data_IF_741589048822
#
_entry.id   IF_741589048822
#
_cell.length_a   1.000
_cell.length_b   1.000
_cell.length_c   1.000
_cell.angle_alpha   90.00
_cell.angle_beta   90.00
_cell.angle_gamma   90.00
#
_symmetry.space_group_name_H-M   'P 1'
#
loop_
_entity.id
_entity.type
_entity.pdbx_description
1 polymer ?
#
# COMPACT_ATOMS: atom_id res chain seq x y z
N UNK A 1 -58.28 -6.01 8.90
CA UNK A 1 -57.17 -7.05 8.27
C UNK A 1 -56.12 -6.22 7.77
N UNK A 2 -54.76 -7.17 8.11
CA UNK A 2 -53.79 -6.32 7.40
C UNK A 2 -53.87 -6.51 6.00
N UNK A 3 -52.90 -5.52 5.15
CA UNK A 3 -51.75 -6.10 4.82
C UNK A 3 -50.83 -4.79 4.55
N UNK A 4 -49.85 -4.42 5.43
CA UNK A 4 -48.76 -3.60 5.13
C UNK A 4 -47.43 -4.21 5.33
N UNK A 5 -46.47 -3.84 4.45
CA UNK A 5 -44.79 -4.29 3.89
C UNK A 5 -44.55 -5.16 3.09
N UNK A 6 -44.68 -4.75 1.79
CA UNK A 6 -43.37 -5.69 0.98
C UNK A 6 -42.97 -4.87 0.00
N UNK A 7 -42.22 -3.42 0.07
CA UNK A 7 -41.83 -2.98 -1.07
C UNK A 7 -40.69 -2.45 -1.14
N UNK A 8 -40.35 -1.75 0.51
CA UNK A 8 -39.46 -0.54 1.13
C UNK A 8 -37.70 -1.19 1.10
N UNK A 9 -37.61 -2.33 0.33
CA UNK A 9 -36.77 -3.07 0.42
C UNK A 9 -35.35 -2.70 -0.86
N UNK A 10 -35.86 -2.50 -1.66
CA UNK A 10 -34.59 -2.56 -2.64
C UNK A 10 -34.05 -0.86 -2.96
N UNK A 11 -34.23 -0.44 -2.37
CA UNK A 11 -33.56 1.41 -2.24
C UNK A 11 -32.44 1.24 -1.44
N UNK A 12 -32.86 1.04 0.00
CA UNK A 12 -31.95 0.92 0.45
C UNK A 12 -30.33 0.18 0.18
N UNK A 13 -30.72 -0.89 -0.06
CA UNK A 13 -29.83 -2.19 -0.96
C UNK A 13 -28.71 -1.93 -1.67
N UNK A 14 -29.06 -0.42 -2.50
CA UNK A 14 -28.80 -0.01 -3.90
C UNK A 14 -27.96 1.11 -3.19
N UNK A 15 -28.17 1.94 -2.18
CA UNK A 15 -27.67 3.39 -1.94
C UNK A 15 -26.35 2.51 -1.08
N UNK A 16 -26.67 0.98 -0.37
CA UNK A 16 -25.32 0.85 0.21
C UNK A 16 -24.51 0.08 -0.68
N UNK A 17 -24.67 -0.63 -2.30
CA UNK A 17 -24.05 -0.93 -3.45
C UNK A 17 -23.04 0.33 -3.73
N UNK A 18 -23.42 1.18 -3.68
CA UNK A 18 -23.35 2.55 -4.68
C UNK A 18 -22.22 2.40 -3.87
N UNK A 19 -22.43 3.47 -2.85
CA UNK A 19 -21.95 3.72 -1.53
C UNK A 19 -20.20 2.32 -1.38
N UNK A 20 -20.29 1.16 -1.36
CA UNK A 20 -19.53 0.33 -1.60
C UNK A 20 -18.75 0.35 -2.99
N UNK A 21 -18.76 0.93 -3.62
CA UNK A 21 -18.36 0.84 -4.99
C UNK A 21 -17.46 1.98 -5.07
N UNK A 22 -18.24 2.82 -4.57
CA UNK A 22 -17.36 4.21 -4.24
C UNK A 22 -16.41 4.38 -3.45
N UNK A 23 -16.35 4.09 -2.42
CA UNK A 23 -15.28 3.48 -1.79
C UNK A 23 -14.13 2.84 -2.19
N UNK A 24 -14.68 1.54 -2.69
CA UNK A 24 -13.27 1.06 -3.61
C UNK A 24 -12.63 2.00 -4.65
N UNK A 25 -13.18 2.95 -5.24
CA UNK A 25 -13.02 3.18 -6.24
C UNK A 25 -11.68 4.41 -5.55
N UNK A 26 -12.69 4.98 -4.52
CA UNK A 26 -11.38 6.06 -3.96
C UNK A 26 -10.42 5.34 -2.85
N UNK A 27 -10.49 4.65 -2.50
CA UNK A 27 -9.22 3.36 -2.24
C UNK A 27 -8.23 3.40 -3.61
N UNK A 28 -8.47 3.07 -4.43
CA UNK A 28 -7.69 2.58 -5.86
C UNK A 28 -7.16 4.06 -6.12
N UNK A 29 -8.06 4.98 -6.27
CA UNK A 29 -7.34 6.27 -6.25
C UNK A 29 -6.24 6.63 -5.55
N UNK A 30 -5.84 6.35 -3.67
CA UNK A 30 -5.55 6.56 -3.09
C UNK A 30 -4.08 5.68 -3.11
N UNK A 31 -4.24 4.63 -3.49
CA UNK A 31 -2.79 3.79 -3.83
C UNK A 31 -2.07 4.06 -5.47
N UNK A 32 -2.63 3.81 -6.64
CA UNK A 32 -2.85 3.68 -7.47
C UNK A 32 -1.09 4.74 -8.02
N UNK A 33 -1.15 6.01 -7.42
CA UNK A 33 -0.15 6.51 -7.88
C UNK A 33 1.40 6.17 -7.71
N UNK A 34 1.59 6.08 -5.78
CA UNK A 34 2.21 5.58 -5.32
C UNK A 34 2.66 3.86 -5.91
N UNK A 35 1.93 3.17 -6.19
CA UNK A 35 2.27 1.74 -6.36
C UNK A 35 2.82 1.82 -7.76
N UNK A 36 2.44 2.16 -8.40
CA UNK A 36 3.39 2.94 -9.84
C UNK A 36 4.34 3.19 -10.23
N UNK A 37 4.72 4.21 -8.93
CA UNK A 37 5.86 5.16 -8.89
C UNK A 37 6.74 3.32 -8.81
N UNK A 38 6.50 2.69 -7.63
CA UNK A 38 7.39 1.93 -7.04
C UNK A 38 7.51 0.86 -8.01
N UNK A 39 6.53 0.35 -9.16
CA UNK A 39 6.75 -0.75 -10.27
C UNK A 39 7.92 -0.54 -11.06
N UNK A 40 8.00 0.76 -11.18
CA UNK A 40 9.17 1.39 -12.72
C UNK A 40 10.51 1.31 -11.69
N UNK A 41 10.62 0.98 -10.28
CA UNK A 41 11.71 1.56 -10.19
C UNK A 41 13.32 1.18 -10.70
N UNK A 42 13.39 0.14 -11.90
CA UNK A 42 13.97 -0.15 -13.02
C UNK A 42 14.75 1.19 -13.33
N UNK A 43 13.34 1.83 -14.10
CA UNK A 43 13.44 2.92 -14.61
C UNK A 43 14.16 4.32 -14.45
N UNK A 44 14.12 4.08 -13.11
CA UNK A 44 14.52 5.24 -12.22
C UNK A 44 15.89 4.82 -11.81
N UNK A 45 16.68 3.61 -11.92
CA UNK A 45 18.10 3.05 -11.84
C UNK A 45 18.72 3.32 -12.87
N UNK A 46 18.19 3.33 -14.44
CA UNK A 46 18.51 3.63 -15.79
C UNK A 46 18.69 5.30 -15.58
N UNK A 47 17.89 6.13 -15.17
CA UNK A 47 17.72 7.51 -15.16
C UNK A 47 18.47 8.36 -14.53
N UNK A 48 19.14 7.76 -13.07
CA UNK A 48 19.49 8.10 -11.83
C UNK A 48 21.12 6.59 -11.52
N UNK A 49 21.62 6.41 -11.92
CA UNK A 49 22.53 5.33 -11.78
C UNK A 49 23.12 5.51 -10.67
N UNK A 50 23.75 6.76 -9.95
CA UNK A 50 24.31 7.23 -9.05
C UNK A 50 23.63 7.53 -7.76
N UNK A 51 22.25 7.28 -8.17
CA UNK A 51 21.58 7.10 -6.83
C UNK A 51 20.75 5.74 -6.38
N UNK A 52 19.95 5.75 -5.27
CA UNK A 52 19.22 4.62 -5.08
C UNK A 52 18.01 5.08 -4.81
N UNK A 53 16.89 4.90 -6.40
CA UNK A 53 15.48 5.67 -6.25
C UNK A 53 14.81 5.13 -5.01
N UNK A 54 14.56 3.65 -5.31
CA UNK A 54 13.84 2.58 -5.18
C UNK A 54 14.09 3.01 -3.15
N UNK A 55 15.28 3.22 -3.18
CA UNK A 55 15.21 3.50 -1.38
C UNK A 55 15.20 4.57 -1.23
N UNK A 56 15.42 5.94 -1.82
CA UNK A 56 15.35 6.77 -1.02
C UNK A 56 13.70 7.74 -1.53
N UNK A 57 13.02 7.16 -2.49
CA UNK A 57 11.57 7.87 -2.97
C UNK A 57 11.05 7.13 -1.62
N UNK A 58 11.09 5.74 -0.89
CA UNK A 58 10.35 5.56 0.10
C UNK A 58 10.52 5.86 1.16
N UNK A 59 11.96 6.40 1.57
CA UNK A 59 12.75 7.29 2.70
C UNK A 59 11.79 8.84 2.47
N UNK A 60 11.62 9.41 1.78
CA UNK A 60 10.97 10.70 1.31
C UNK A 60 9.31 10.57 1.92
N UNK A 61 9.09 9.15 1.17
CA UNK A 61 7.53 9.27 1.20
C UNK A 61 6.80 9.02 2.74
N UNK A 62 7.72 8.36 3.26
CA UNK A 62 7.00 7.86 4.54
C UNK A 62 6.98 8.71 5.69
N UNK A 63 7.88 9.83 6.15
CA UNK A 63 8.43 10.52 7.30
C UNK A 63 7.19 11.76 6.65
N UNK A 64 6.93 12.15 5.13
CA UNK A 64 6.14 13.07 5.25
C UNK A 64 4.87 12.43 5.32
N UNK A 65 4.19 11.61 5.20
CA UNK A 65 3.09 10.36 5.54
C UNK A 65 2.72 10.90 7.21
N UNK A 66 4.12 9.76 7.95
CA UNK A 66 3.95 10.14 8.90
C UNK A 66 3.67 11.22 10.12
N UNK A 67 4.82 12.16 9.79
CA UNK A 67 4.61 13.39 10.03
C UNK A 67 2.94 14.46 10.20
N UNK A 68 2.19 14.25 8.87
CA UNK A 68 1.08 14.53 8.05
C UNK A 68 0.03 13.62 9.09
N UNK A 69 -0.29 12.34 9.06
CA UNK A 69 -0.65 11.89 10.03
C UNK A 69 -0.78 11.78 11.24
N UNK A 70 0.17 12.37 12.38
CA UNK A 70 0.31 12.85 13.08
C UNK A 70 -0.62 14.46 13.60
N UNK A 71 0.01 15.11 12.82
CA UNK A 71 -0.70 16.54 13.03
C UNK A 71 -1.84 16.61 12.72
N UNK A 72 -2.31 15.66 11.91
CA UNK A 72 -3.63 15.26 11.23
C UNK A 72 -4.84 15.02 12.74
N UNK A 73 -4.01 13.80 13.02
CA UNK A 73 -4.86 13.12 14.47
C UNK A 73 -4.78 13.66 15.52
N UNK A 74 -3.91 14.74 15.78
CA UNK A 74 -4.14 15.94 16.96
C UNK A 74 -4.70 16.81 16.37
N UNK A 75 -5.04 17.70 15.16
CA UNK A 75 -6.00 18.50 15.32
C UNK A 75 -7.42 18.06 14.25
N UNK A 76 -7.76 16.66 14.69
CA UNK A 76 -8.51 16.23 14.04
C UNK A 76 -9.86 16.77 14.29
N UNK A 77 -10.54 17.23 15.51
CA UNK A 77 -11.57 18.23 16.05
C UNK A 77 -11.88 19.19 14.58
N UNK A 78 -10.75 20.04 14.50
CA UNK A 78 -10.81 21.45 14.47
C UNK A 78 -10.83 21.40 12.97
N UNK A 79 -10.87 20.06 12.00
CA UNK A 79 -10.03 19.80 10.45
C UNK A 79 -12.07 19.27 10.12
N UNK A 80 -12.52 19.77 8.75
CA UNK A 80 -13.41 19.05 7.78
C UNK A 80 -12.96 18.04 7.66
N UNK A 81 -13.15 16.79 7.58
CA UNK A 81 -12.32 15.72 7.12
C UNK A 81 -12.79 15.94 5.36
N UNK A 82 -13.70 16.40 4.92
CA UNK A 82 -14.27 16.30 3.76
C UNK A 82 -13.50 17.00 3.10
N UNK A 83 -13.21 17.76 3.55
CA UNK A 83 -12.35 19.11 2.93
C UNK A 83 -10.30 18.33 2.65
N UNK A 84 -10.54 18.18 3.61
CA UNK A 84 -8.81 17.53 3.81
C UNK A 84 -9.09 16.37 2.71
N UNK A 85 -9.78 15.27 2.74
CA UNK A 85 -9.74 13.97 1.28
C UNK A 85 -9.76 14.64 0.42
N UNK A 86 -10.66 15.93 -0.19
CA UNK A 86 -10.25 16.51 -1.38
C UNK A 86 -9.48 17.18 -2.16
N UNK A 87 -8.84 17.73 -0.69
CA UNK A 87 -7.20 18.37 -0.93
C UNK A 87 -6.55 17.06 -1.33
N UNK A 88 -6.60 16.26 -0.74
CA UNK A 88 -5.62 14.99 -0.79
C UNK A 88 -5.62 13.87 -1.95
N UNK A 89 -7.05 14.15 -3.01
CA UNK A 89 -7.17 13.82 -3.80
C UNK A 89 -6.80 14.73 -5.02
N UNK A 90 -6.29 15.90 -5.09
CA UNK A 90 -6.20 17.23 -5.91
C UNK A 90 -4.85 16.62 -5.83
N UNK A 91 -4.01 16.93 -4.34
CA UNK A 91 -2.58 16.46 -4.14
C UNK A 91 -2.34 15.17 -5.19
N UNK A 92 -2.77 14.94 -5.37
CA UNK A 92 -2.78 13.18 -5.78
C UNK A 92 -2.61 13.54 -7.64
N UNK A 93 -3.41 14.30 -8.28
CA UNK A 93 -3.79 14.39 -9.00
C UNK A 93 -2.81 15.52 -9.63
N UNK A 94 -2.18 16.14 -9.13
CA UNK A 94 -2.03 17.40 -9.21
C UNK A 94 -0.17 16.73 -9.83
N UNK A 95 0.31 16.02 -8.29
CA UNK A 95 1.50 15.23 -8.20
C UNK A 95 1.97 14.33 -9.38
N UNK A 96 1.11 13.09 -9.51
CA UNK A 96 1.02 12.84 -10.96
C UNK A 96 0.91 13.28 -12.05
N UNK A 97 0.39 14.77 -12.35
CA UNK A 97 0.74 15.14 -13.43
C UNK A 97 2.09 15.70 -13.85
N UNK A 98 2.99 16.16 -12.77
CA UNK A 98 4.09 16.93 -12.30
C UNK A 98 4.64 15.76 -12.66
N UNK A 99 4.43 14.60 -12.63
CA UNK A 99 5.59 13.46 -12.94
C UNK A 99 5.56 13.09 -14.20
N UNK A 100 4.83 13.43 -14.96
CA UNK A 100 4.38 13.32 -16.19
C UNK A 100 5.81 14.38 -16.73
N UNK A 101 5.09 15.96 -16.61
CA UNK A 101 5.90 17.40 -16.80
C UNK A 101 7.59 17.29 -16.64
N UNK A 102 7.50 16.32 -15.41
CA UNK A 102 9.41 16.40 -15.22
C UNK A 102 9.84 15.35 -15.88
N UNK A 103 9.38 14.51 -16.29
CA UNK A 103 9.75 13.02 -17.26
C UNK A 103 9.96 14.04 -18.99
N UNK A 104 8.91 14.30 -19.21
CA UNK A 104 9.19 15.71 -21.08
C UNK A 104 9.91 17.00 -20.44
N UNK A 105 10.05 17.48 -19.43
CA UNK A 105 11.15 18.69 -19.57
C UNK A 105 12.43 18.00 -19.85
N UNK A 106 12.58 16.81 -18.83
CA UNK A 106 13.80 16.22 -18.53
C UNK A 106 14.46 15.53 -19.71
N UNK A 107 13.55 15.36 -20.63
CA UNK A 107 13.05 14.19 -21.85
C UNK A 107 14.38 12.91 -20.96
N UNK A 108 14.41 12.23 -20.32
CA UNK A 108 14.54 11.23 -19.69
C UNK A 108 16.02 11.43 -18.82
N UNK A 109 16.35 12.82 -18.84
CA UNK A 109 18.00 12.90 -18.98
C UNK A 109 17.93 12.67 -17.54
N UNK A 110 18.80 11.98 -16.82
CA UNK A 110 19.04 12.22 -15.07
C UNK A 110 19.70 13.56 -14.83
N UNK A 111 19.88 13.59 -13.42
CA UNK A 111 20.99 14.65 -12.81
C UNK A 111 20.11 14.95 -11.28
N UNK A 112 21.01 15.79 -10.93
CA UNK A 112 20.81 16.06 -9.53
C UNK A 112 18.86 16.89 -8.74
N UNK A 113 18.82 17.98 -10.57
CA UNK A 113 18.18 18.73 -10.59
C UNK A 113 16.51 17.72 -10.54
N UNK A 114 16.41 17.05 -11.75
CA UNK A 114 14.98 16.13 -12.00
C UNK A 114 14.87 15.66 -10.38
N UNK A 115 16.36 14.61 -9.91
CA UNK A 115 16.17 13.95 -8.97
C UNK A 115 15.57 14.77 -7.66
N UNK A 116 15.95 15.71 -7.26
CA UNK A 116 15.60 16.56 -6.70
C UNK A 116 13.96 17.25 -7.21
N UNK A 117 13.63 17.37 -7.91
CA UNK A 117 12.25 17.08 -8.20
C UNK A 117 11.30 16.17 -8.61
N UNK A 118 11.61 14.63 -8.17
CA UNK A 118 11.23 13.96 -8.10
C UNK A 118 11.21 13.25 -6.28
N UNK A 119 12.01 13.87 -5.50
CA UNK A 119 12.03 13.88 -4.58
C UNK A 119 10.28 14.44 -3.53
N UNK A 120 10.83 15.75 -4.42
CA UNK A 120 9.47 16.92 -3.96
C UNK A 120 8.01 16.11 -4.35
N UNK A 121 7.93 15.69 -5.97
CA UNK A 121 6.43 15.10 -5.95
C UNK A 121 6.25 13.92 -4.83
N UNK A 122 7.27 12.94 -4.65
CA UNK A 122 7.12 12.18 -4.13
C UNK A 122 6.92 12.71 -2.15
N UNK A 123 7.46 13.67 -1.66
CA UNK A 123 7.01 13.75 -0.74
C UNK A 123 5.15 14.15 -0.92
N UNK A 124 5.09 14.87 -1.46
CA UNK A 124 3.84 15.37 -1.92
C UNK A 124 3.10 14.19 -2.09
N UNK A 125 3.07 12.86 -2.63
CA UNK A 125 2.59 12.06 -2.36
C UNK A 125 2.12 11.37 -1.00
N UNK A 126 3.01 11.70 -0.06
CA UNK A 126 3.19 11.22 1.34
C UNK A 126 1.69 11.92 2.20
N UNK A 127 1.88 13.51 1.58
CA UNK A 127 1.29 14.62 2.12
C UNK A 127 -0.34 13.87 2.00
N UNK A 128 -0.32 13.87 0.97
CA UNK A 128 -1.47 13.71 0.16
C UNK A 128 -2.18 11.64 0.80
N UNK A 129 -2.08 11.04 0.66
CA UNK A 129 -2.22 9.51 1.06
C UNK A 129 -2.37 10.06 2.46
N UNK A 130 -1.42 10.77 3.67
CA UNK A 130 -2.07 10.82 5.50
C UNK A 130 -3.12 11.83 5.16
N UNK A 131 -3.59 12.34 4.23
CA UNK A 131 -4.95 13.29 4.03
C UNK A 131 -5.62 12.32 3.79
N UNK A 132 -5.98 11.86 2.84
CA UNK A 132 -6.58 10.97 2.60
C UNK A 132 -6.95 9.20 3.09
N UNK A 133 -5.93 8.98 3.74
CA UNK A 133 -6.14 7.76 4.38
C UNK A 133 -6.75 7.74 5.78
N UNK A 134 -5.72 8.69 6.36
CA UNK A 134 -6.55 9.16 8.06
C UNK A 134 -8.19 9.08 7.59
N UNK A 135 -8.26 10.35 6.56
CA UNK A 135 -9.87 11.03 6.55
C UNK A 135 -10.59 9.91 6.21
N UNK A 136 -10.47 9.41 5.28
CA UNK A 136 -11.36 8.38 4.90
C UNK A 136 -11.72 7.38 5.84
N UNK A 137 -10.89 7.01 6.44
CA UNK A 137 -10.35 5.61 7.55
C UNK A 137 -11.19 6.49 8.54
N UNK A 138 -11.24 7.19 9.07
CA UNK A 138 -12.05 8.65 10.33
C UNK A 138 -13.51 8.61 10.05
N UNK A 139 -13.82 8.72 8.80
CA UNK A 139 -15.26 9.29 8.20
C UNK A 139 -15.73 7.72 7.84
N UNK A 140 -15.17 6.93 7.67
CA UNK A 140 -15.80 5.54 7.33
C UNK A 140 -15.98 4.81 8.65
N UNK A 141 -15.40 5.28 9.72
CA UNK A 141 -15.50 4.44 10.85
C UNK A 141 -16.94 4.76 11.67
N UNK A 142 -17.42 5.99 11.40
CA UNK A 142 -18.61 6.70 11.48
C UNK A 142 -19.70 6.19 10.82
N UNK A 143 -19.47 5.39 9.38
CA UNK A 143 -20.86 4.44 8.88
C UNK A 143 -21.02 3.27 9.26
N UNK A 144 -20.19 2.32 8.35
CA UNK A 144 -20.34 1.12 8.16
C UNK A 144 -18.66 0.41 8.26
N UNK A 145 -18.68 -0.61 8.68
CA UNK A 145 -17.18 -1.63 8.96
C UNK A 145 -17.47 -2.13 7.17
N UNK A 146 -18.27 -2.28 6.52
CA UNK A 146 -18.62 -2.71 5.34
C UNK A 146 -17.74 -1.85 4.39
N UNK A 147 -17.90 -0.69 4.64
CA UNK A 147 -17.35 0.42 3.74
C UNK A 147 -15.57 0.85 4.05
N UNK A 148 -15.63 0.43 5.19
CA UNK A 148 -13.82 0.56 5.94
C UNK A 148 -13.48 -0.65 5.05
N UNK A 149 -14.27 -1.53 4.62
CA UNK A 149 -13.36 -3.18 4.49
C UNK A 149 -13.27 -2.50 2.59
N UNK A 150 -14.76 -2.12 1.82
CA UNK A 150 -14.34 -2.17 0.49
C UNK A 150 -13.26 -0.75 0.12
N UNK A 151 -13.15 0.67 1.00
CA UNK A 151 -12.01 1.59 0.61
C UNK A 151 -10.54 1.09 1.23
N UNK A 152 -10.29 -0.42 1.65
CA UNK A 152 -8.95 -1.28 2.26
C UNK A 152 -8.82 -2.18 0.88
N UNK A 153 -10.13 -2.57 0.10
CA UNK A 153 -10.27 -3.85 -0.76
C UNK A 153 -10.00 -2.77 -2.11
N UNK A 154 -10.44 -1.71 -2.12
CA UNK A 154 -9.70 -0.62 -3.56
C UNK A 154 -8.82 -0.26 -3.33
N UNK A 155 -7.38 -0.41 -1.79
CA UNK A 155 -6.20 -0.03 -1.92
C UNK A 155 -5.53 -0.93 -2.33
N UNK A 156 -5.91 -2.71 -2.03
CA UNK A 156 -5.30 -4.20 -2.72
C UNK A 156 -5.60 -3.89 -4.40
N UNK A 157 -6.78 -3.46 -4.64
CA UNK A 157 -6.93 -3.46 -6.29
C UNK A 157 -6.07 -2.65 -6.86
N UNK A 158 -5.71 -1.71 -5.93
CA UNK A 158 -4.65 -0.86 -6.68
C UNK A 158 -3.28 -1.44 -7.36
N UNK A 159 -2.67 -2.12 -5.75
CA UNK A 159 -1.75 -3.03 -5.64
C UNK A 159 -1.50 -4.24 -7.01
N UNK A 160 -2.42 -4.86 -7.01
CA UNK A 160 -2.78 -5.82 -8.30
C UNK A 160 -2.75 -5.70 -9.67
N UNK A 161 -3.80 -4.31 -9.81
CA UNK A 161 -3.56 -3.62 -10.88
C UNK A 161 -2.38 -3.27 -11.50
N UNK A 162 -1.63 -2.10 -10.70
CA UNK A 162 -0.48 -1.89 -11.21
C UNK A 162 0.60 -3.35 -11.13
N UNK A 163 0.61 -4.20 -10.23
CA UNK A 163 1.58 -5.23 -10.74
C UNK A 163 0.93 -5.82 -12.45
N UNK A 164 -0.27 -6.09 -12.45
CA UNK A 164 -0.49 -6.71 -13.63
C UNK A 164 -0.01 -6.04 -15.01
N UNK A 165 -0.43 -4.65 -14.85
CA UNK A 165 0.07 -3.60 -15.99
C UNK A 165 1.86 -3.63 -15.84
N UNK A 166 2.66 -3.64 -14.61
CA UNK A 166 3.78 -3.77 -15.09
C UNK A 166 4.35 -5.22 -15.96
N UNK A 167 3.81 -6.41 -14.95
CA UNK A 167 4.10 -7.93 -16.30
C UNK A 167 3.49 -7.68 -17.25
N UNK A 168 2.29 -7.17 -17.97
CA UNK A 168 2.27 -7.32 -19.06
C UNK A 168 3.50 -6.08 -19.68
N UNK A 169 3.37 -4.71 -19.53
CA UNK A 169 4.75 -3.75 -19.91
C UNK A 169 5.61 -4.94 -20.31
N UNK A 170 6.23 -5.23 -19.80
CA UNK A 170 7.60 -6.05 -19.35
C UNK A 170 7.46 -7.53 -20.54
N UNK A 171 6.28 -7.76 -20.67
CA UNK A 171 6.00 -9.13 -21.35
C UNK A 171 6.11 -8.34 -23.17
N UNK A 172 5.40 -7.09 -23.14
CA UNK A 172 5.21 -6.71 -24.23
C UNK A 172 6.69 -5.68 -24.55
N UNK A 173 7.49 -5.81 -23.90
CA UNK A 173 8.72 -4.68 -24.75
C UNK A 173 10.02 -5.59 -23.74
N UNK A 174 9.95 -7.14 -23.60
CA UNK A 174 11.16 -7.29 -22.94
C UNK A 174 12.47 -7.78 -24.46
N UNK A 175 11.85 -7.67 -25.42
CA UNK A 175 12.84 -7.93 -27.13
C UNK A 175 13.40 -6.05 -27.47
N UNK A 176 13.12 -5.63 -26.39
CA UNK A 176 14.04 -4.33 -26.81
C UNK A 176 15.48 -3.88 -25.94
N UNK A 177 16.27 -3.94 -26.39
CA UNK A 177 17.65 -4.12 -26.04
C UNK A 177 18.39 -3.29 -24.30
N UNK A 178 18.30 -3.90 -24.02
CA UNK A 178 19.74 -3.74 -22.91
C UNK A 178 19.17 -2.39 -21.23
N UNK A 179 19.59 -2.99 -20.00
CA UNK A 179 19.41 -1.93 -18.90
C UNK A 179 18.52 -2.37 -17.88
N UNK A 180 17.68 -3.66 -18.13
CA UNK A 180 16.73 -4.33 -16.87
C UNK A 180 17.04 -4.76 -15.62
N UNK A 181 18.35 -4.56 -15.90
CA UNK A 181 19.71 -6.53 -15.42
C UNK A 181 19.96 -5.22 -13.70
N UNK A 182 20.10 -4.00 -13.86
CA UNK A 182 20.82 -3.53 -12.47
C UNK A 182 19.52 -2.90 -11.50
N UNK A 183 18.50 -2.81 -11.76
CA UNK A 183 17.23 -2.57 -10.72
C UNK A 183 17.12 -3.87 -9.84
N UNK A 184 16.82 -5.23 -10.53
CA UNK A 184 16.30 -6.19 -10.24
C UNK A 184 17.84 -6.98 -9.13
N UNK A 185 19.06 -6.15 -9.57
CA UNK A 185 20.24 -7.13 -8.35
C UNK A 185 19.96 -6.32 -7.29
N UNK A 186 19.45 -5.19 -6.99
CA UNK A 186 19.73 -4.32 -6.09
C UNK A 186 18.87 -4.41 -4.39
N UNK A 187 17.61 -5.04 -4.70
CA UNK A 187 16.71 -5.08 -4.23
C UNK A 187 16.30 -6.73 -3.57
N UNK A 188 17.89 -7.66 -4.10
CA UNK A 188 17.96 -9.38 -3.80
C UNK A 188 19.36 -9.43 -3.69
N UNK A 189 20.51 -8.76 -3.35
CA UNK A 189 22.10 -9.66 -2.87
C UNK A 189 21.99 -10.48 -2.08
N UNK A 190 20.95 -11.19 -1.96
CA UNK A 190 20.99 -12.76 -0.68
C UNK A 190 20.60 -14.10 -0.99
N UNK A 191 20.39 -13.75 -2.06
CA UNK A 191 19.33 -15.05 -2.60
C UNK A 191 19.94 -15.51 -3.97
N UNK A 192 19.95 -16.70 -4.11
CA UNK A 192 20.98 -17.29 -5.47
C UNK A 192 20.55 -17.50 -6.38
N UNK A 193 20.90 -18.21 -7.57
CA UNK A 193 21.01 -18.69 -8.41
C UNK A 193 19.08 -18.59 -8.97
N UNK A 194 18.94 -18.12 -9.84
CA UNK A 194 17.13 -18.14 -9.76
C UNK A 194 17.22 -18.11 -11.08
N UNK A 195 16.35 -19.20 -11.65
CA UNK A 195 15.82 -19.48 -12.85
C UNK A 195 15.12 -18.45 -13.35
N UNK A 196 14.22 -17.30 -12.64
CA UNK A 196 13.67 -16.60 -13.63
C UNK A 196 14.21 -15.36 -13.61
N UNK A 197 15.72 -15.20 -13.02
CA UNK A 197 15.85 -13.99 -13.64
C UNK A 197 15.77 -12.76 -12.98
N UNK A 198 15.42 -11.47 -14.33
CA UNK A 198 14.94 -10.36 -13.66
C UNK A 198 13.55 -10.31 -13.71
N UNK A 199 12.75 -11.39 -13.74
CA UNK A 199 11.35 -11.16 -13.71
C UNK A 199 10.76 -12.03 -12.18
N UNK A 200 12.02 -12.41 -11.31
CA UNK A 200 11.24 -12.67 -10.21
C UNK A 200 11.22 -11.87 -9.25
N UNK A 201 11.59 -10.48 -9.21
CA UNK A 201 11.09 -9.57 -8.32
C UNK A 201 9.52 -9.14 -8.69
N UNK A 202 9.50 -9.01 -9.80
CA UNK A 202 7.97 -8.47 -10.79
C UNK A 202 7.38 -9.85 -9.90
N UNK A 203 7.84 -11.20 -10.23
CA UNK A 203 6.81 -11.59 -9.45
C UNK A 203 6.44 -12.24 -8.12
N UNK A 204 7.36 -11.86 -7.37
CA UNK A 204 7.64 -11.77 -5.70
C UNK A 204 6.56 -10.47 -5.71
N UNK A 205 6.93 -9.42 -6.23
CA UNK A 205 5.76 -8.14 -5.66
C UNK A 205 4.36 -8.60 -6.16
N UNK A 206 3.49 -9.14 -7.39
CA UNK A 206 2.26 -9.42 -7.94
C UNK A 206 2.05 -10.39 -6.62
N UNK A 207 2.79 -11.42 -6.60
CA UNK A 207 2.03 -12.68 -5.80
C UNK A 207 1.77 -11.42 -3.92
N UNK A 208 2.50 -10.91 -4.08
CA UNK A 208 2.25 -10.42 -2.76
C UNK A 208 1.41 -9.62 -2.71
N UNK A 209 1.05 -8.68 -3.88
CA UNK A 209 -0.10 -8.04 -4.37
C UNK A 209 -1.74 -8.45 -4.69
N UNK A 210 -1.12 -10.14 -4.92
CA UNK A 210 -2.51 -10.79 -5.06
C UNK A 210 -2.91 -11.42 -3.63
N UNK A 211 -1.91 -11.97 -2.83
CA UNK A 211 -2.25 -12.18 -1.68
C UNK A 211 -3.04 -11.11 -1.03
N UNK A 212 -2.55 -9.74 -1.05
CA UNK A 212 -2.82 -8.71 -0.37
C UNK A 212 -4.67 -8.23 -0.44
N UNK A 213 -4.85 -8.50 -1.67
CA UNK A 213 -6.10 -8.49 -2.20
C UNK A 213 -6.57 -9.60 -1.98
N UNK A 214 -7.07 -10.73 -1.93
CA UNK A 214 -7.45 -12.11 -1.72
C UNK A 214 -7.49 -11.56 0.24
N UNK A 215 -6.40 -11.17 0.66
CA UNK A 215 -6.33 -10.74 2.18
C UNK A 215 -7.96 -9.95 2.84
N UNK A 216 -7.52 -9.06 1.77
CA UNK A 216 -8.37 -8.12 2.34
C UNK A 216 -10.01 -7.95 1.96
N UNK A 217 -10.12 -9.16 1.06
CA UNK A 217 -11.91 -9.89 0.68
C UNK A 217 -12.29 -10.96 1.80
N UNK A 218 -10.91 -11.52 2.82
CA UNK A 218 -11.30 -12.69 3.14
C UNK A 218 -12.57 -12.27 4.45
N UNK A 219 -12.14 -11.14 5.17
CA UNK A 219 -13.14 -10.89 6.39
C UNK A 219 -14.62 -10.67 5.54
N UNK A 220 -15.01 -10.42 4.58
CA UNK A 220 -16.32 -10.58 3.43
C UNK A 220 -16.83 -12.43 4.04
N UNK A 221 -16.04 -12.96 4.16
CA UNK A 221 -16.61 -14.51 4.60
C UNK A 221 -16.80 -14.57 6.14
N UNK A 222 -17.90 -14.77 6.65
CA UNK A 222 -17.65 -14.93 8.37
C UNK A 222 -16.90 -15.62 8.96
N UNK A 223 -17.10 -16.57 8.24
CA UNK A 223 -15.96 -17.71 9.24
C UNK A 223 -14.76 -17.62 9.34
N UNK A 224 -14.04 -16.90 8.66
CA UNK A 224 -12.58 -16.40 8.49
C UNK A 224 -12.42 -14.73 8.99
N UNK A 225 -13.43 -14.66 9.29
CA UNK A 225 -13.25 -12.87 10.42
C UNK A 225 -13.22 -12.96 11.65
N UNK A 226 -11.94 -12.37 12.08
CA UNK A 226 -11.35 -12.53 13.42
C UNK A 226 -12.05 -11.29 14.08
N UNK A 227 -12.95 -10.99 14.79
CA UNK A 227 -13.07 -10.04 15.89
C UNK A 227 -12.52 -10.20 17.35
N UNK A 228 -11.94 -11.68 17.29
CA UNK A 228 -11.99 -11.68 19.32
C UNK A 228 -10.13 -10.89 19.08
N UNK A 229 -10.43 -9.52 19.98
CA UNK A 229 -9.18 -9.17 20.20
C UNK A 229 -7.89 -10.17 20.56
N UNK A 230 -8.05 -11.27 21.29
CA UNK A 230 -6.92 -12.29 21.66
C UNK A 230 -6.35 -13.03 20.34
N UNK A 231 -7.37 -13.07 19.41
CA UNK A 231 -7.01 -14.05 18.49
C UNK A 231 -6.45 -13.27 17.61
N UNK A 232 -6.72 -11.76 16.96
CA UNK A 232 -6.19 -10.65 16.27
C UNK A 232 -4.55 -10.58 16.95
N UNK A 233 -4.14 -10.22 18.12
CA UNK A 233 -3.37 -10.01 18.72
C UNK A 233 -2.17 -11.03 18.54
N UNK A 234 -2.62 -12.33 18.89
CA UNK A 234 -1.69 -13.62 18.52
C UNK A 234 -1.97 -13.91 16.90
N UNK A 235 -2.29 -13.61 16.16
CA UNK A 235 -1.83 -13.80 14.35
C UNK A 235 -1.05 -12.72 14.36
N UNK A 236 -1.36 -11.49 14.87
CA UNK A 236 0.06 -10.57 14.73
C UNK A 236 0.88 -11.23 15.14
N UNK A 237 1.15 -11.21 16.45
CA UNK A 237 2.50 -11.75 16.69
C UNK A 237 3.04 -12.85 16.19
N UNK A 238 2.18 -13.88 15.73
CA UNK A 238 2.83 -15.53 15.01
C UNK A 238 3.28 -14.92 13.70
N UNK A 239 3.41 -14.01 12.87
CA UNK A 239 3.88 -13.18 11.97
C UNK A 239 5.88 -12.93 12.02
N UNK A 240 5.72 -12.73 13.18
CA UNK A 240 7.52 -12.88 13.71
C UNK A 240 7.85 -14.62 13.23
N UNK A 241 7.20 -15.72 13.14
CA UNK A 241 7.86 -16.61 12.57
C UNK A 241 7.96 -16.62 11.18
N UNK A 242 7.51 -15.25 10.21
CA UNK A 242 7.68 -15.51 8.47
C UNK A 242 9.35 -14.66 8.70
N UNK A 243 9.82 -14.53 9.52
CA UNK A 243 11.08 -13.78 9.63
C UNK A 243 12.02 -15.02 9.33
N UNK A 244 12.31 -15.99 10.46
CA UNK A 244 12.73 -17.23 10.37
C UNK A 244 12.32 -17.80 9.38
N UNK A 245 11.01 -18.16 8.96
CA UNK A 245 11.05 -18.77 7.41
C UNK A 245 11.36 -18.03 6.38
N UNK A 246 11.49 -17.14 5.97
CA UNK A 246 12.26 -16.23 5.26
C UNK A 246 13.67 -16.47 5.05
N UNK A 247 14.70 -16.33 6.06
CA UNK A 247 15.95 -16.65 6.01
C UNK A 247 15.82 -17.78 6.12
N UNK A 248 15.65 -19.30 6.58
CA UNK A 248 15.53 -20.50 5.88
C UNK A 248 15.39 -20.76 4.65
N UNK A 249 14.14 -20.36 4.21
CA UNK A 249 14.05 -20.34 2.32
C UNK A 249 14.98 -19.59 1.89
N UNK A 250 15.79 -18.12 1.72
CA UNK A 250 17.04 -17.64 1.37
C UNK A 250 17.90 -18.43 1.30
N UNK A 251 18.05 -19.15 1.86
CA UNK A 251 19.49 -19.97 2.11
C UNK A 251 19.00 -21.29 1.85
N UNK A 252 17.80 -22.20 2.07
CA UNK A 252 18.09 -23.66 1.58
C UNK A 252 16.44 -23.83 0.49
N UNK A 253 15.80 -22.79 0.69
CA UNK A 253 14.19 -22.79 0.34
C UNK A 253 14.83 -22.70 -1.58
N UNK A 254 13.91 -23.54 -2.65
CA UNK A 254 13.72 -22.98 -3.80
C UNK A 254 12.75 -21.82 -4.11
N UNK A 255 12.77 -21.55 -5.02
CA UNK A 255 12.30 -20.24 -5.84
C UNK A 255 10.33 -20.29 -5.37
N UNK A 256 10.04 -21.42 -5.40
CA UNK A 256 8.47 -21.44 -5.06
C UNK A 256 8.22 -21.30 -3.20
N UNK A 257 8.68 -22.22 -2.31
CA UNK A 257 8.80 -21.52 -1.31
C UNK A 257 8.89 -20.07 -1.26
N UNK A 258 10.20 -19.51 -1.51
CA UNK A 258 9.87 -17.67 -1.03
C UNK A 258 8.68 -17.18 -1.74
N UNK A 259 8.20 -17.59 -3.11
CA UNK A 259 6.83 -17.15 -3.75
C UNK A 259 5.35 -17.43 -3.01
N UNK A 260 5.07 -18.61 -2.48
CA UNK A 260 4.69 -19.15 -1.21
C UNK A 260 4.52 -18.48 -0.43
N UNK A 261 5.51 -18.40 0.28
CA UNK A 261 5.81 -17.02 1.97
C UNK A 261 5.33 -15.69 1.71
N UNK A 262 6.08 -15.20 0.53
CA UNK A 262 5.83 -13.98 -0.35
C UNK A 262 4.25 -13.51 -0.14
N UNK A 263 3.50 -14.63 -0.48
CA UNK A 263 1.76 -15.20 -1.10
C UNK A 263 1.23 -14.78 0.30
N UNK A 264 1.62 -15.59 1.22
CA UNK A 264 1.37 -15.89 2.81
C UNK A 264 1.68 -14.70 3.24
N UNK A 265 2.48 -14.04 3.24
CA UNK A 265 2.80 -12.92 3.65
C UNK A 265 1.38 -11.61 3.37
N UNK A 266 1.24 -11.32 1.95
CA UNK A 266 0.37 -10.57 1.44
C UNK A 266 -1.13 -11.23 2.22
N UNK A 267 -1.34 -12.02 2.39
CA UNK A 267 -2.74 -12.63 2.52
C UNK A 267 -3.02 -12.13 3.88
N UNK A 268 -2.07 -12.75 4.58
CA UNK A 268 -1.80 -11.94 5.85
C UNK A 268 -2.14 -10.64 6.35
N UNK A 269 -1.30 -9.79 5.95
CA UNK A 269 -1.61 -8.29 5.82
C UNK A 269 -2.54 -7.81 5.42
N UNK A 270 -3.30 -8.30 4.30
CA UNK A 270 -4.75 -7.80 4.01
C UNK A 270 -5.74 -8.28 4.82
N UNK A 271 -5.59 -9.22 5.28
CA UNK A 271 -6.48 -9.73 6.49
C UNK A 271 -6.60 -8.99 7.58
N UNK A 272 -5.04 -9.10 8.58
CA UNK A 272 -5.34 -8.49 9.75
C UNK A 272 -5.19 -7.11 9.76
N UNK A 273 -5.14 -6.68 9.13
CA UNK A 273 -4.82 -5.02 8.63
C UNK A 273 -6.66 -4.75 8.49
N UNK A 274 -7.82 -5.64 7.59
CA UNK A 274 -8.50 -5.28 7.70
C UNK A 274 -9.56 -5.63 8.73
N UNK A 275 -9.62 -6.51 9.42
CA UNK A 275 -9.82 -7.14 10.50
C UNK A 275 -9.83 -5.79 11.61
N UNK A 276 -8.48 -5.44 12.17
CA UNK A 276 -8.25 -4.76 12.80
C UNK A 276 -9.31 -3.49 12.68
N UNK A 277 -8.82 -2.48 11.53
CA UNK A 277 -9.66 -1.60 11.12
C UNK A 277 -11.39 -1.55 11.53
N UNK A 278 -11.97 -2.68 10.67
CA UNK A 278 -12.93 -3.08 11.01
C UNK A 278 -13.42 -2.83 12.32
N UNK A 279 -12.55 -3.93 13.32
CA UNK A 279 -12.92 -4.14 14.71
C UNK A 279 -13.01 -2.93 15.60
N UNK A 280 -11.66 -2.45 15.74
CA UNK A 280 -11.35 -0.95 16.40
C UNK A 280 -12.06 -0.48 17.02
N UNK A 281 -12.88 0.23 15.63
CA UNK A 281 -13.47 1.36 16.26
C UNK A 281 -15.49 0.59 16.95
N UNK A 282 -15.48 -0.43 16.59
CA UNK A 282 -17.03 -1.28 17.34
C UNK A 282 -16.86 -0.98 18.85
N UNK A 283 -18.06 -0.24 19.32
CA UNK A 283 -18.23 -0.10 20.81
C UNK A 283 -17.83 1.39 21.44
N UNK A 284 -17.57 1.92 20.18
CA UNK A 284 -17.21 3.72 20.81
C UNK A 284 -18.19 4.55 20.37
N UNK A 285 -18.18 5.96 20.61
CA UNK A 285 -18.96 7.03 20.23
C UNK A 285 -18.56 7.53 19.06
N UNK A 286 -19.40 8.22 18.21
CA UNK A 286 -19.13 8.84 16.96
C UNK A 286 -17.86 9.58 16.87
N UNK A 287 -17.74 10.26 17.26
CA UNK A 287 -16.10 11.27 17.80
C UNK A 287 -15.25 10.44 17.75
N UNK A 288 -15.18 9.63 19.03
CA UNK A 288 -13.88 8.64 19.64
C UNK A 288 -13.99 7.89 17.96
N UNK A 289 -14.67 7.49 17.60
CA UNK A 289 -14.69 6.27 16.29
C UNK A 289 -14.06 7.23 15.00
N UNK A 290 -14.33 8.55 14.98
CA UNK A 290 -13.61 9.33 13.64
C UNK A 290 -11.36 9.95 14.68
N UNK A 291 -11.68 9.94 15.39
CA UNK A 291 -10.20 9.79 16.32
C UNK A 291 -9.59 8.92 16.11
N UNK A 292 -10.05 7.58 16.71
CA UNK A 292 -9.74 5.82 16.45
C UNK A 292 -9.09 5.86 15.14
N UNK A 293 -9.83 5.88 14.08
CA UNK A 293 -9.59 5.68 13.03
C UNK A 293 -8.71 6.26 11.97
N UNK A 294 -8.24 7.60 12.83
CA UNK A 294 -7.23 8.85 12.25
C UNK A 294 -5.66 7.81 13.11
N UNK A 295 -5.94 7.33 14.24
CA UNK A 295 -4.96 6.93 15.22
C UNK A 295 -4.48 5.72 14.53
N UNK A 296 -5.29 4.35 14.27
CA UNK A 296 -5.23 3.57 13.56
C UNK A 296 -4.03 3.69 12.38
N UNK A 297 -4.51 4.46 11.94
CA UNK A 297 -3.65 4.90 10.32
C UNK A 297 -2.50 5.42 11.07
N UNK A 298 -1.91 6.08 11.93
CA UNK A 298 -0.71 6.51 12.26
C UNK A 298 0.05 5.43 12.86
N UNK A 299 -0.71 4.69 13.35
CA UNK A 299 0.23 3.41 14.08
C UNK A 299 0.40 2.42 12.75
N UNK A 300 -0.55 2.56 11.86
CA UNK A 300 -0.21 1.53 10.69
C UNK A 300 0.96 2.54 9.62
N UNK A 301 1.47 3.91 9.60
CA UNK A 301 2.37 4.52 8.96
C UNK A 301 3.50 4.37 9.80
N UNK A 302 3.41 4.38 10.95
CA UNK A 302 4.45 4.23 12.04
C UNK A 302 4.94 2.72 12.22
N UNK A 303 4.59 1.76 11.96
CA UNK A 303 4.72 0.41 11.38
C UNK A 303 5.81 0.42 10.12
N UNK A 304 4.95 1.24 9.27
CA UNK A 304 5.87 1.23 8.14
C UNK A 304 6.95 1.35 7.90
N UNK A 305 7.27 2.68 8.62
CA UNK A 305 8.69 3.61 8.69
C UNK A 305 8.88 2.79 10.09
N UNK A 306 8.97 2.12 11.05
CA UNK A 306 9.86 1.25 11.48
C UNK A 306 10.30 0.41 10.59
N UNK A 307 9.34 -0.71 10.10
CA UNK A 307 9.44 -1.84 9.22
C UNK A 307 10.96 -1.55 8.43
N UNK A 308 10.48 -0.43 7.61
CA UNK A 308 11.56 0.41 6.59
C UNK A 308 12.84 0.65 7.19
N UNK A 309 13.09 1.24 8.37
CA UNK A 309 13.49 1.85 9.32
C UNK A 309 14.91 0.44 9.68
N UNK A 310 14.34 -0.42 10.02
CA UNK A 310 14.81 -2.03 10.34
C UNK A 310 15.42 -2.62 9.37
N UNK A 311 14.46 -2.69 8.59
CA UNK A 311 15.17 -3.07 6.55
C UNK A 311 16.38 -2.50 6.11
N UNK A 312 16.42 -1.22 6.58
CA UNK A 312 18.10 -0.41 6.35
C UNK A 312 19.12 -0.73 7.14
N UNK A 313 18.42 -1.08 8.83
CA UNK A 313 19.56 -1.01 9.95
C UNK A 313 20.47 -2.88 9.43
N UNK A 314 19.63 -3.92 8.98
CA UNK A 314 20.05 -4.96 8.28
C UNK A 314 21.23 -5.21 6.90
N UNK A 315 20.94 -3.58 6.55
CA UNK A 315 21.95 -3.75 5.30
C UNK A 315 23.32 -2.97 6.01
N UNK A 316 23.44 -2.36 6.85
CA UNK A 316 24.23 -1.76 7.60
C UNK A 316 25.21 -2.78 8.03
N UNK A 317 26.48 -2.72 6.98
CA UNK A 317 27.74 -4.08 7.72
C UNK A 317 28.04 -5.11 6.45
N UNK A 318 27.11 -5.15 5.12
CA UNK A 318 27.34 -5.59 3.83
C UNK A 318 28.18 -5.22 3.02
N UNK A 319 29.08 -5.21 2.83
CA UNK A 319 30.52 -4.43 2.15
C UNK A 319 30.05 -4.29 0.93
N UNK A 320 28.82 -5.04 0.19
CA UNK A 320 28.65 -4.40 -1.47
C UNK A 320 26.91 -4.35 -1.39
N UNK A 321 26.41 -3.80 -0.23
CA UNK A 321 25.09 -3.47 -0.43
C UNK A 321 24.86 -1.79 -1.31
N UNK A 322 25.78 -0.93 -1.21
CA UNK A 322 26.05 0.51 -1.71
C UNK A 322 26.70 0.39 -2.88
#
# INVERSE_FOLDING_TARGET
>A
MADGNENQAPEKLQGKFQAKVICCILGIGGLASWNSLLTIADYYYKVFPDYHPSRVLVLVYQPFALGTIVILAYHESKINTRKRNLIGYIIFTISTLLLIVLDLTTRGRGGVGPYIGLCAIVASFGLADATVQGGMIGDLSLMCPELIQSFMAGLGVAGALTSAFRLMTKAAFDNSNDGLRKGARFLYENTGHHGLGSWYALVLVAMYNCGNLVGRYTPLVEWLKIENRKGLTIATLSRFFLIPAFYFSAKFGDQGWMIMLVTFLGLTTGHLNVCILITAPKGYKGPEKNALGNLLVVFLTGGIVAGTSLGWLWLIGKRNAF
#
